data_IF_700561656889
#
_entry.id   IF_700561656889
#
_cell.length_a   1.000
_cell.length_b   1.000
_cell.length_c   1.000
_cell.angle_alpha   90.00
_cell.angle_beta   90.00
_cell.angle_gamma   90.00
#
_symmetry.space_group_name_H-M   'P 1'
#
loop_
_entity.id
_entity.type
_entity.pdbx_description
1 polymer ?
#
# COMPACT_ATOMS: atom_id res chain seq x y z
N UNK A 1 4.38 -84.03 33.68
CA UNK A 1 3.62 -84.58 32.48
C UNK A 1 2.92 -82.75 31.32
N UNK A 2 2.83 -83.48 30.37
CA UNK A 2 2.11 -83.36 29.10
C UNK A 2 0.81 -82.42 30.06
N UNK A 3 0.25 -82.02 28.56
CA UNK A 3 -0.35 -82.28 27.35
C UNK A 3 -1.56 -80.79 27.39
N UNK A 4 -1.42 -80.25 25.94
CA UNK A 4 -1.09 -79.39 24.83
C UNK A 4 -1.26 -79.01 24.25
N UNK A 5 -1.17 -77.95 23.03
CA UNK A 5 -1.58 -77.33 22.00
C UNK A 5 -2.54 -75.90 22.27
N UNK A 6 -2.67 -74.64 21.37
CA UNK A 6 -1.64 -74.18 21.06
C UNK A 6 -2.17 -72.68 19.74
N UNK A 7 -1.73 -72.75 18.78
CA UNK A 7 -2.11 -71.69 17.60
C UNK A 7 -2.72 -70.82 17.72
N UNK A 8 -1.81 -69.44 17.33
CA UNK A 8 -2.32 -68.15 16.19
C UNK A 8 -1.13 -67.67 16.82
N UNK A 9 0.06 -66.83 16.25
CA UNK A 9 0.28 -66.40 14.63
C UNK A 9 -0.90 -65.39 14.45
N UNK A 10 -0.22 -63.80 14.94
CA UNK A 10 -0.50 -62.20 14.63
C UNK A 10 1.13 -62.06 14.91
N UNK A 11 1.40 -61.78 13.58
CA UNK A 11 2.15 -61.00 13.72
C UNK A 11 1.72 -59.82 12.39
N UNK A 12 2.52 -58.45 13.47
CA UNK A 12 1.42 -57.37 13.01
C UNK A 12 2.98 -56.53 13.17
N UNK A 13 3.47 -56.03 12.18
CA UNK A 13 4.90 -55.10 11.93
C UNK A 13 5.20 -54.04 12.73
N UNK A 14 6.15 -53.95 13.94
CA UNK A 14 6.70 -52.49 14.58
C UNK A 14 7.48 -51.88 13.18
N UNK A 15 6.45 -51.08 12.82
CA UNK A 15 7.74 -50.77 11.52
C UNK A 15 7.08 -49.10 11.45
N UNK A 16 7.31 -48.59 12.79
CA UNK A 16 7.04 -47.13 13.40
C UNK A 16 8.30 -46.62 14.51
N UNK A 17 8.38 -45.67 14.53
CA UNK A 17 8.91 -44.19 13.24
C UNK A 17 10.21 -44.18 13.50
N UNK A 18 11.45 -44.29 12.24
CA UNK A 18 12.71 -43.32 12.38
C UNK A 18 12.22 -42.49 12.11
N UNK A 19 12.33 -41.36 13.13
CA UNK A 19 12.48 -40.00 12.63
C UNK A 19 13.68 -39.24 12.35
N UNK A 20 13.95 -39.59 10.98
CA UNK A 20 14.97 -39.19 10.19
C UNK A 20 14.72 -37.35 10.24
N UNK A 21 15.60 -36.87 11.23
CA UNK A 21 16.05 -35.71 11.45
C UNK A 21 16.44 -35.37 10.02
N UNK A 22 15.61 -35.34 9.13
CA UNK A 22 16.06 -34.15 7.85
C UNK A 22 16.35 -33.11 8.25
N UNK A 23 17.65 -32.76 8.00
CA UNK A 23 18.69 -31.78 8.33
C UNK A 23 18.10 -30.44 7.13
N UNK A 24 17.17 -29.96 7.45
CA UNK A 24 16.28 -28.37 7.32
C UNK A 24 17.12 -27.46 6.93
N UNK A 25 17.91 -27.33 5.83
CA UNK A 25 19.13 -25.95 5.40
C UNK A 25 18.55 -25.10 5.43
N UNK A 26 19.52 -24.08 6.48
CA UNK A 26 18.91 -22.89 6.63
C UNK A 26 19.12 -21.89 5.92
N UNK A 27 18.20 -22.22 4.60
CA UNK A 27 17.74 -21.23 3.93
C UNK A 27 16.64 -20.38 4.64
N UNK A 28 16.98 -20.02 5.41
CA UNK A 28 15.71 -18.48 6.31
C UNK A 28 15.15 -17.58 5.55
N UNK A 29 14.15 -18.60 4.85
CA UNK A 29 12.78 -17.95 4.06
C UNK A 29 12.62 -16.29 4.22
N UNK A 30 13.47 -15.62 3.97
CA UNK A 30 12.89 -13.94 4.02
C UNK A 30 11.35 -13.45 3.90
N UNK A 31 10.52 -13.68 4.58
CA UNK A 31 9.04 -13.50 4.23
C UNK A 31 8.58 -12.41 4.32
N UNK A 32 9.41 -11.32 4.94
CA UNK A 32 9.37 -9.82 5.54
C UNK A 32 10.54 -8.65 5.07
N UNK A 33 9.69 -7.65 4.48
CA UNK A 33 10.75 -6.72 4.00
C UNK A 33 12.04 -6.12 5.23
N UNK A 34 13.40 -6.29 5.30
CA UNK A 34 13.83 -6.27 6.19
C UNK A 34 14.69 -4.93 5.90
N UNK A 35 14.58 -3.72 6.50
CA UNK A 35 15.35 -2.45 6.68
C UNK A 35 16.26 -1.64 7.86
N UNK A 36 18.00 -2.03 6.87
CA UNK A 36 18.75 -1.63 7.59
C UNK A 36 19.41 -0.31 7.55
N UNK A 37 19.84 1.04 8.39
CA UNK A 37 20.20 1.89 8.34
C UNK A 37 21.49 1.88 8.54
N UNK A 38 22.57 2.00 7.20
CA UNK A 38 23.92 2.32 6.93
C UNK A 38 24.73 3.43 7.83
N UNK A 39 23.80 4.59 6.75
CA UNK A 39 24.14 5.64 6.89
C UNK A 39 23.09 6.83 7.79
N UNK A 40 23.26 7.40 8.77
CA UNK A 40 22.29 8.25 9.16
C UNK A 40 23.00 9.76 9.06
N UNK A 41 22.08 10.67 8.79
CA UNK A 41 22.63 11.98 8.89
C UNK A 41 22.81 12.49 10.29
N UNK A 42 23.56 13.66 10.28
CA UNK A 42 23.64 14.51 11.56
C UNK A 42 22.35 14.87 11.95
N UNK A 43 21.49 15.42 10.58
CA UNK A 43 20.29 16.11 11.29
C UNK A 43 19.06 15.40 10.33
N UNK A 44 17.85 14.99 10.94
CA UNK A 44 16.87 14.42 10.12
C UNK A 44 15.61 14.97 11.03
N UNK A 45 15.13 16.27 10.35
CA UNK A 45 14.30 17.23 10.58
C UNK A 45 12.74 16.73 9.90
N UNK A 46 13.21 16.49 8.78
CA UNK A 46 11.66 16.09 7.53
C UNK A 46 12.41 14.56 7.45
N UNK A 47 10.94 14.04 7.10
CA UNK A 47 11.27 12.04 6.57
C UNK A 47 10.07 12.52 5.79
N UNK A 48 10.70 11.32 4.87
CA UNK A 48 9.62 10.96 3.63
C UNK A 48 8.17 10.33 4.18
N UNK A 49 7.03 11.00 3.72
CA UNK A 49 5.48 10.43 3.69
C UNK A 49 5.20 9.94 2.39
N UNK A 50 4.64 8.80 2.21
CA UNK A 50 3.63 8.64 1.04
C UNK A 50 2.59 9.82 0.40
N UNK A 51 3.45 10.01 -1.02
CA UNK A 51 2.87 11.12 -1.82
C UNK A 51 4.19 12.06 -2.04
N UNK A 52 5.09 12.08 -1.08
CA UNK A 52 6.45 12.71 -1.37
C UNK A 52 7.57 12.71 -2.59
N UNK A 53 8.20 13.32 -3.23
CA UNK A 53 9.10 13.03 -4.25
C UNK A 53 10.91 12.54 -3.41
N UNK A 54 11.10 11.43 -3.67
CA UNK A 54 12.84 11.26 -3.28
C UNK A 54 13.45 11.64 -4.54
N UNK A 55 14.30 11.63 -4.71
CA UNK A 55 15.80 11.54 -5.89
C UNK A 55 16.56 10.82 -4.76
N UNK A 56 17.40 9.00 -5.42
CA UNK A 56 18.12 8.23 -5.03
C UNK A 56 18.60 7.61 -5.77
N UNK A 57 19.83 7.55 -5.26
CA UNK A 57 20.44 6.49 -5.76
C UNK A 57 20.51 4.90 -5.09
N UNK A 58 20.82 4.27 -5.87
CA UNK A 58 20.94 2.30 -5.54
C UNK A 58 21.95 1.57 -6.06
N UNK A 59 21.97 0.53 -5.29
CA UNK A 59 22.67 -0.69 -6.57
C UNK A 59 21.65 -1.94 -6.02
N UNK A 60 21.26 -2.48 -6.71
CA UNK A 60 20.21 -3.77 -6.33
C UNK A 60 21.38 -5.29 -6.86
N UNK A 61 21.11 -6.20 -6.19
CA UNK A 61 21.93 -7.61 -5.97
C UNK A 61 20.65 -8.52 -5.73
N UNK A 62 20.71 -9.94 -6.29
CA UNK A 62 20.97 -10.85 -5.47
C UNK A 62 21.62 -11.63 -4.50
N UNK A 63 20.84 -12.48 -3.59
CA UNK A 63 21.20 -12.68 -2.18
C UNK A 63 22.73 -13.36 -2.56
N UNK A 64 23.45 -13.63 -4.41
CA UNK A 64 24.10 -14.44 -4.34
C UNK A 64 25.75 -12.82 -4.63
N UNK A 65 24.97 -11.61 -4.50
CA UNK A 65 26.24 -10.62 -4.14
C UNK A 65 25.73 -10.08 -5.84
N UNK A 66 25.35 -10.93 -7.03
CA UNK A 66 25.22 -10.59 -8.65
C UNK A 66 24.70 -9.26 -8.42
N UNK A 67 25.10 -7.85 -8.80
CA UNK A 67 24.44 -6.86 -8.80
C UNK A 67 23.32 -6.85 -10.53
N UNK A 68 22.43 -6.38 -9.93
CA UNK A 68 21.03 -6.61 -11.69
C UNK A 68 20.80 -5.02 -12.16
N UNK A 69 21.38 -4.59 -11.11
CA UNK A 69 21.07 -3.02 -11.72
C UNK A 69 21.44 -1.66 -10.46
N UNK A 70 22.02 -0.66 -10.97
CA UNK A 70 22.93 0.54 -10.27
C UNK A 70 22.64 1.41 -10.77
N UNK A 71 22.25 2.55 -9.90
CA UNK A 71 22.22 4.41 -10.62
C UNK A 71 23.60 5.09 -10.37
N UNK A 72 24.47 3.98 -9.80
CA UNK A 72 25.63 5.08 -9.78
C UNK A 72 26.42 5.73 -11.00
N UNK A 73 26.32 5.22 -12.19
CA UNK A 73 26.62 6.01 -13.53
C UNK A 73 25.43 6.53 -14.49
N UNK A 74 24.73 7.12 -13.73
CA UNK A 74 23.62 7.91 -14.38
C UNK A 74 23.05 8.56 -13.22
N UNK A 75 21.55 9.41 -13.54
CA UNK A 75 21.15 10.41 -13.08
C UNK A 75 20.44 9.83 -12.07
N UNK A 76 20.29 10.25 -10.58
CA UNK A 76 19.54 9.92 -9.64
C UNK A 76 18.06 9.32 -9.91
N UNK A 77 17.55 8.17 -9.76
CA UNK A 77 16.31 7.60 -9.72
C UNK A 77 14.70 8.02 -9.29
N UNK A 78 14.34 9.41 -9.77
CA UNK A 78 13.07 10.04 -9.55
C UNK A 78 12.12 8.92 -8.85
N UNK A 79 11.42 9.17 -7.66
CA UNK A 79 10.58 8.11 -7.32
C UNK A 79 9.24 8.75 -6.48
N UNK A 80 8.32 8.86 -6.76
CA UNK A 80 7.27 9.59 -6.12
C UNK A 80 6.34 8.61 -5.26
N UNK A 81 6.35 8.41 -3.69
CA UNK A 81 5.69 7.35 -3.08
C UNK A 81 4.59 7.39 -3.15
N UNK A 82 3.94 6.18 -3.14
CA UNK A 82 2.81 6.22 -3.45
C UNK A 82 1.90 6.11 -5.18
N UNK A 83 2.77 6.08 -5.88
CA UNK A 83 3.03 5.67 -7.33
C UNK A 83 2.77 4.08 -7.81
N UNK A 84 3.68 3.69 -6.96
CA UNK A 84 4.14 2.25 -7.75
C UNK A 84 4.96 2.32 -8.78
N UNK A 85 6.06 3.43 -9.16
CA UNK A 85 7.04 3.63 -9.73
C UNK A 85 7.87 2.14 -9.90
N UNK A 86 8.49 1.95 -8.97
CA UNK A 86 9.14 0.98 -8.25
C UNK A 86 8.33 -0.07 -7.67
N UNK A 87 9.49 -1.67 -7.05
CA UNK A 87 9.03 -2.40 -6.75
C UNK A 87 8.35 -2.47 -5.36
N UNK A 88 7.02 -2.73 -4.91
CA UNK A 88 6.70 -2.60 -3.92
C UNK A 88 6.99 -2.56 -3.02
N UNK A 89 8.12 -3.35 -2.01
CA UNK A 89 9.17 -3.41 -1.23
C UNK A 89 10.23 -2.43 -1.14
N UNK A 90 10.93 -1.66 -2.44
CA UNK A 90 11.41 -0.54 -2.74
C UNK A 90 10.57 0.62 -2.11
N UNK A 91 9.40 0.34 -2.60
CA UNK A 91 8.43 1.86 -2.38
C UNK A 91 8.11 1.68 -0.87
N UNK A 92 8.00 0.55 -0.41
CA UNK A 92 7.82 0.65 1.11
C UNK A 92 9.29 0.90 2.09
N UNK A 93 10.45 0.34 1.85
CA UNK A 93 11.83 1.18 2.50
C UNK A 93 12.10 2.37 2.45
N UNK A 94 11.64 3.41 1.14
CA UNK A 94 11.71 4.70 1.08
C UNK A 94 10.70 5.63 2.16
N UNK A 95 10.06 4.74 2.86
CA UNK A 95 8.94 6.28 3.78
C UNK A 95 10.34 5.71 4.96
N UNK A 96 9.70 7.00 5.55
CA UNK A 96 10.37 7.69 6.92
C UNK A 96 11.86 7.74 6.93
N UNK A 97 12.84 8.34 5.62
CA UNK A 97 14.02 8.48 5.46
C UNK A 97 14.22 9.75 5.40
N UNK A 98 15.72 10.46 5.82
CA UNK A 98 15.96 11.41 5.70
C UNK A 98 16.31 11.88 4.55
N UNK A 99 17.17 12.76 3.69
CA UNK A 99 18.19 13.40 3.24
C UNK A 99 19.27 12.76 3.14
N UNK A 100 20.55 12.39 2.90
CA UNK A 100 21.63 11.85 2.91
C UNK A 100 21.31 10.53 3.55
N UNK A 101 20.50 10.17 4.32
CA UNK A 101 20.89 8.52 4.55
C UNK A 101 20.73 7.81 3.55
N UNK A 102 21.63 6.63 4.08
CA UNK A 102 21.83 5.34 3.36
C UNK A 102 21.06 3.94 3.89
N UNK A 103 20.47 3.43 3.10
CA UNK A 103 19.67 1.96 4.25
C UNK A 103 20.11 1.08 3.27
N UNK A 104 20.28 -0.25 3.64
CA UNK A 104 19.72 -1.70 2.70
C UNK A 104 18.72 -2.11 3.41
N UNK A 105 17.91 -2.40 1.71
CA UNK A 105 16.44 -2.90 1.86
C UNK A 105 16.54 -4.34 1.56
N UNK A 106 16.28 -5.32 2.14
CA UNK A 106 16.31 -6.61 1.93
C UNK A 106 14.53 -6.93 1.30
N UNK A 107 14.51 -7.66 -0.01
CA UNK A 107 13.16 -7.48 -0.28
C UNK A 107 12.49 -9.11 -0.54
N UNK A 108 11.60 -9.04 -0.14
CA UNK A 108 11.26 -10.49 -0.29
C UNK A 108 10.61 -10.58 -1.78
N UNK A 109 10.52 -11.82 -2.43
CA UNK A 109 10.48 -12.11 -3.71
C UNK A 109 8.53 -11.62 -3.53
N UNK A 110 7.82 -11.50 -2.79
CA UNK A 110 6.37 -11.23 -3.55
C UNK A 110 6.32 -9.59 -2.96
N UNK A 111 6.86 -9.25 -2.59
CA UNK A 111 7.50 -7.74 -2.77
C UNK A 111 8.34 -6.90 -4.08
N UNK A 112 8.91 -8.03 -4.85
CA UNK A 112 9.69 -7.80 -5.99
C UNK A 112 9.05 -8.50 -6.91
N UNK A 113 9.71 -9.30 -7.53
CA UNK A 113 9.50 -9.86 -9.33
C UNK A 113 8.59 -11.13 -9.00
N UNK A 114 8.37 -11.58 -7.68
CA UNK A 114 7.61 -13.02 -7.41
C UNK A 114 8.09 -14.41 -8.24
N UNK A 115 7.11 -15.24 -8.15
CA UNK A 115 7.36 -16.37 -8.91
C UNK A 115 7.89 -16.19 -10.23
N UNK A 116 7.26 -14.75 -10.67
CA UNK A 116 7.97 -15.20 -12.60
C UNK A 116 9.76 -14.54 -12.72
N UNK A 117 9.78 -13.64 -11.39
CA UNK A 117 11.17 -13.24 -12.07
C UNK A 117 10.95 -12.12 -12.79
N UNK A 118 12.42 -11.43 -12.78
CA UNK A 118 12.58 -10.56 -14.20
C UNK A 118 13.61 -11.29 -15.18
N UNK A 119 13.09 -12.57 -16.53
CA UNK A 119 14.37 -12.76 -17.18
C UNK A 119 14.88 -11.91 -18.33
N UNK A 120 16.11 -11.60 -18.59
CA UNK A 120 17.22 -12.99 -17.96
C UNK A 120 17.86 -12.78 -16.59
N UNK A 121 17.55 -11.68 -16.43
CA UNK A 121 18.32 -10.44 -14.82
C UNK A 121 17.92 -11.54 -13.78
N UNK A 122 16.94 -11.72 -12.91
CA UNK A 122 16.80 -11.84 -12.07
C UNK A 122 15.35 -13.00 -12.10
N UNK A 123 15.94 -14.22 -11.83
CA UNK A 123 14.77 -15.57 -11.62
C UNK A 123 13.71 -14.91 -10.90
N UNK A 124 12.97 -16.50 -10.84
CA UNK A 124 11.54 -16.18 -10.02
C UNK A 124 12.16 -16.60 -8.39
N UNK A 125 10.86 -16.18 -7.91
CA UNK A 125 11.27 -16.57 -6.37
C UNK A 125 12.34 -15.88 -5.99
N UNK A 126 12.66 -14.97 -6.35
CA UNK A 126 14.05 -14.32 -6.09
C UNK A 126 13.51 -13.32 -4.63
N UNK A 127 14.59 -13.36 -4.07
CA UNK A 127 14.58 -12.25 -2.66
C UNK A 127 15.87 -11.46 -3.08
N UNK A 128 15.85 -10.39 -2.84
CA UNK A 128 16.36 -8.79 -3.55
C UNK A 128 17.19 -7.97 -2.57
N UNK A 129 18.51 -7.83 -3.00
CA UNK A 129 19.41 -6.81 -1.88
C UNK A 129 19.37 -5.41 -2.59
N UNK A 130 18.76 -4.10 -1.92
CA UNK A 130 18.77 -2.85 -2.29
C UNK A 130 19.83 -1.95 -1.72
N UNK A 131 20.93 -1.61 -1.75
CA UNK A 131 21.82 -0.24 -1.03
C UNK A 131 20.64 0.54 -1.88
N UNK A 132 20.69 2.08 -1.05
CA UNK A 132 20.33 2.65 -1.38
C UNK A 132 20.45 4.13 -0.57
N UNK A 133 21.15 5.50 -1.43
CA UNK A 133 21.26 6.69 -0.79
C UNK A 133 20.29 7.46 -0.83
N UNK A 134 19.51 8.41 -0.01
CA UNK A 134 18.67 9.67 -0.48
C UNK A 134 19.38 10.51 -1.11
N UNK A 135 19.15 10.96 -2.15
CA UNK A 135 19.82 12.41 -2.94
C UNK A 135 19.38 13.62 -2.40
N UNK A 136 18.13 13.86 -2.42
CA UNK A 136 16.93 14.69 -2.04
C UNK A 136 15.63 14.26 -1.93
N UNK A 137 15.22 14.99 -0.73
CA UNK A 137 13.61 14.61 -0.27
C UNK A 137 12.56 16.19 -0.48
N UNK A 138 11.66 15.83 -1.84
CA UNK A 138 10.65 16.71 -2.16
C UNK A 138 9.16 16.30 -1.74
N UNK A 139 8.52 17.21 -0.43
CA UNK A 139 7.34 16.97 0.29
C UNK A 139 6.42 17.44 -0.67
N UNK A 140 5.30 17.03 -0.56
CA UNK A 140 4.49 17.96 -1.16
C UNK A 140 3.52 18.53 0.19
N UNK A 141 3.47 20.63 -0.42
CA UNK A 141 3.31 21.02 0.43
C UNK A 141 1.53 20.73 0.72
N UNK A 142 1.60 21.57 1.92
CA UNK A 142 0.70 21.52 2.93
C UNK A 142 -0.84 22.12 2.09
N UNK A 143 -0.79 22.95 1.41
CA UNK A 143 -1.65 23.43 0.50
C UNK A 143 -2.07 21.91 -0.49
N UNK A 144 -1.45 21.25 -0.82
CA UNK A 144 -0.92 20.60 -2.10
C UNK A 144 -2.22 19.31 -1.45
N UNK A 145 -1.56 18.99 0.14
CA UNK A 145 -2.06 17.92 0.64
C UNK A 145 -3.82 18.26 0.86
N UNK A 146 -3.99 19.38 1.51
CA UNK A 146 -5.10 19.67 1.10
C UNK A 146 -6.24 19.86 -0.23
N UNK A 147 -5.14 20.38 -1.13
CA UNK A 147 -6.16 20.35 -2.78
C UNK A 147 -6.45 18.58 -3.04
N UNK A 148 -5.36 17.78 -3.01
CA UNK A 148 -5.52 16.81 -3.44
C UNK A 148 -6.64 16.01 -2.57
N UNK A 149 -6.41 16.11 -1.03
CA UNK A 149 -7.17 14.42 -0.08
C UNK A 149 -8.44 15.64 0.51
N UNK A 150 -8.71 16.51 0.54
CA UNK A 150 -9.80 17.35 1.56
C UNK A 150 -11.08 18.58 0.50
N UNK A 151 -9.87 18.42 -0.88
CA UNK A 151 -11.18 19.21 -1.86
C UNK A 151 -12.14 18.26 -2.47
N UNK A 152 -11.49 17.16 -2.66
CA UNK A 152 -12.92 16.49 -3.17
C UNK A 152 -13.71 16.05 -2.55
N UNK A 153 -13.19 15.34 -1.26
CA UNK A 153 -14.52 15.12 -0.57
C UNK A 153 -15.40 16.22 -0.34
N UNK A 154 -14.68 17.79 -0.04
CA UNK A 154 -16.13 18.84 0.42
C UNK A 154 -16.54 18.73 -1.10
N UNK A 155 -16.39 18.54 -2.11
CA UNK A 155 -17.21 18.83 -3.12
C UNK A 155 -18.36 17.52 -3.15
N UNK A 156 -17.49 16.16 -2.66
CA UNK A 156 -19.05 15.04 -2.49
C UNK A 156 -19.69 15.62 -1.80
N UNK A 157 -19.67 16.59 -0.94
CA UNK A 157 -20.44 16.58 0.65
C UNK A 157 -21.43 17.83 0.06
N UNK A 158 -20.74 18.98 -0.61
CA UNK A 158 -21.10 20.23 -1.26
C UNK A 158 -22.09 19.92 -2.47
N UNK A 159 -21.36 19.11 -3.05
CA UNK A 159 -22.36 18.99 -4.34
C UNK A 159 -23.66 18.45 -4.25
N UNK A 160 -24.28 17.47 -3.66
CA UNK A 160 -25.57 16.93 -3.78
C UNK A 160 -26.38 17.73 -2.36
N UNK A 161 -25.51 18.16 -1.42
CA UNK A 161 -26.52 19.19 -0.68
C UNK A 161 -27.15 20.51 -1.30
N UNK A 162 -26.51 21.16 -1.90
CA UNK A 162 -26.92 22.13 -2.77
C UNK A 162 -28.08 21.64 -3.73
N UNK A 163 -27.28 20.47 -4.80
CA UNK A 163 -28.90 20.17 -5.54
C UNK A 163 -30.29 19.79 -4.11
N UNK A 164 -29.82 19.34 -3.81
CA UNK A 164 -30.95 18.82 -2.27
C UNK A 164 -31.45 20.31 -2.34
N UNK A 165 -30.68 21.24 -1.69
CA UNK A 165 -31.41 22.37 -1.24
C UNK A 165 -32.24 23.07 -2.12
N UNK A 166 -31.30 23.37 -3.40
CA UNK A 166 -32.33 23.66 -4.94
C UNK A 166 -33.35 23.42 -5.10
N UNK A 167 -33.31 21.65 -5.23
CA UNK A 167 -34.44 20.83 -5.39
C UNK A 167 -35.84 21.10 -4.36
N UNK A 168 -35.46 21.17 -3.20
CA UNK A 168 -36.08 21.72 -1.72
C UNK A 168 -36.81 23.08 -1.51
N UNK A 169 -35.87 23.82 -2.85
CA UNK A 169 -36.16 25.46 -3.13
C UNK A 169 -37.46 25.55 -4.17
N UNK A 170 -37.30 24.53 -5.03
CA UNK A 170 -38.19 24.29 -6.45
C UNK A 170 -39.38 23.84 -5.87
N UNK A 171 -39.54 22.69 -5.01
CA UNK A 171 -40.60 21.73 -4.67
C UNK A 171 -41.36 22.84 -3.36
N UNK A 172 -41.24 23.65 -2.85
CA UNK A 172 -41.68 24.37 -1.97
C UNK A 172 -42.05 25.52 -3.08
N UNK A 173 -41.69 25.86 -3.69
CA UNK A 173 -41.65 26.96 -4.96
C UNK A 173 -42.80 26.59 -6.04
N UNK A 174 -43.26 25.44 -6.56
CA UNK A 174 -43.97 25.08 -7.09
C UNK A 174 -45.25 24.34 -6.30
N UNK A 175 -45.21 24.22 -4.77
CA UNK A 175 -46.14 24.21 -4.25
C UNK A 175 -47.12 25.56 -3.55
N UNK A 176 -46.28 26.54 -3.61
CA UNK A 176 -46.86 27.35 -2.87
C UNK A 176 -48.05 28.11 -4.42
N UNK A 177 -49.34 28.10 -4.16
CA UNK A 177 -50.27 27.91 -4.95
C UNK A 177 -50.87 29.57 -5.09
N UNK A 178 -50.88 29.60 -6.47
CA UNK A 178 -51.09 31.76 -6.81
C UNK A 178 -53.07 31.22 -6.21
N UNK A 179 -52.93 32.90 -5.08
CA UNK A 179 -54.12 32.97 -4.99
C UNK A 179 -55.03 33.68 -5.77
N UNK A 180 -55.69 32.52 -6.48
CA UNK A 180 -56.64 32.73 -7.34
C UNK A 180 -57.90 33.98 -6.87
N UNK A 181 -58.49 34.74 -7.64
CA UNK A 181 -59.28 36.28 -7.72
C UNK A 181 -60.65 35.17 -7.43
N UNK A 182 -61.31 35.80 -6.55
CA UNK A 182 -62.78 35.24 -6.13
C UNK A 182 -63.40 36.48 -5.42
N UNK A 183 -64.51 36.81 -6.45
CA UNK A 183 -65.08 38.27 -6.42
C UNK A 183 -66.26 38.35 -4.65
N UNK A 184 -65.92 39.47 -4.10
CA UNK A 184 -66.36 39.85 -3.29
C UNK A 184 -67.75 41.09 -4.17
N UNK A 185 -68.47 41.02 -4.92
CA UNK A 185 -69.59 41.65 -5.54
C UNK A 185 -70.92 41.50 -5.35
N UNK A 186 -71.42 41.73 -3.83
CA UNK A 186 -72.80 41.68 -3.70
C UNK A 186 -73.32 42.65 -2.44
N UNK A 187 -73.89 42.50 -1.97
CA UNK A 187 -74.63 43.61 -0.41
C UNK A 187 -74.37 44.95 0.07
N UNK A 188 -74.15 45.75 -0.67
CA UNK A 188 -74.80 46.80 0.17
C UNK A 188 -76.16 47.55 -0.29
N UNK A 189 -76.91 47.09 -0.50
CA UNK A 189 -78.22 48.35 -0.73
C UNK A 189 -78.98 47.71 0.92
N UNK A 190 -80.40 48.60 0.79
CA UNK A 190 -80.91 49.07 2.03
C UNK A 190 -80.14 50.22 3.09
N UNK A 191 -79.75 51.06 2.74
CA UNK A 191 -80.26 52.02 3.96
C UNK A 191 -81.24 53.12 3.38
N UNK A 192 -82.64 52.81 4.22
CA UNK A 192 -83.90 53.51 4.08
C UNK A 192 -83.67 54.09 5.38
#
# INVERSE_FOLDING_TARGET
MRIRTGIALVFLAALTFVAAEDGDSKESVIEQLVVETLVKPETCTITSEMGDTLQIHYTGRLLDGKVIDTSLSRDPLVVELGRRSVITGLEQALVGLCEGQKIKATIPAHLAYGKRGFPPTIPGDSTLEFEVEVISLSQKTAWQKLVNDILPLLCLALVPTLLGLVGLYLYNKAHAQPHGKKKSKDKKSKKK
#
